data_IF_361257264167
#
_entry.id   IF_361257264167
#
_cell.length_a   1.000
_cell.length_b   1.000
_cell.length_c   1.000
_cell.angle_alpha   90.00
_cell.angle_beta   90.00
_cell.angle_gamma   90.00
#
_symmetry.space_group_name_H-M   'P 1'
#
loop_
_entity.id
_entity.type
_entity.pdbx_description
1 polymer ?
#
# COMPACT_ATOMS: atom_id res chain seq x y z
N UNK A 1 -21.58 -13.70 2.84
CA UNK A 1 -21.39 -14.61 4.31
C UNK A 1 -22.06 -15.95 4.80
N UNK A 2 -23.81 -15.35 4.44
CA UNK A 2 -24.90 -16.61 4.86
C UNK A 2 -24.49 -17.74 3.57
N UNK A 3 -24.42 -17.22 2.69
CA UNK A 3 -23.96 -18.01 1.47
C UNK A 3 -22.53 -19.19 1.79
N UNK A 4 -21.68 -18.43 2.11
CA UNK A 4 -20.23 -19.33 2.15
C UNK A 4 -20.46 -20.29 3.67
N UNK A 5 -21.11 -19.98 4.86
CA UNK A 5 -21.16 -20.70 6.03
C UNK A 5 -22.12 -21.89 5.52
N UNK A 6 -23.45 -21.83 4.82
CA UNK A 6 -24.23 -22.68 4.42
C UNK A 6 -23.56 -23.36 3.12
N UNK A 7 -22.21 -23.28 2.21
CA UNK A 7 -21.21 -24.14 1.76
C UNK A 7 -20.86 -25.04 2.27
N UNK A 8 -20.09 -24.63 3.21
CA UNK A 8 -19.34 -25.13 4.36
C UNK A 8 -19.37 -26.06 5.45
N UNK A 9 -21.19 -26.27 5.78
CA UNK A 9 -21.77 -27.04 6.50
C UNK A 9 -21.48 -26.36 8.00
N UNK A 10 -21.06 -25.03 8.40
CA UNK A 10 -20.57 -24.76 9.61
C UNK A 10 -21.80 -23.86 9.73
N UNK A 11 -22.14 -24.00 11.04
CA UNK A 11 -22.94 -23.20 11.74
C UNK A 11 -22.09 -21.86 12.22
N UNK A 12 -22.94 -20.42 11.98
CA UNK A 12 -22.10 -19.41 12.25
C UNK A 12 -23.19 -17.98 12.82
N UNK A 13 -22.79 -17.57 13.82
CA UNK A 13 -23.60 -16.47 13.96
C UNK A 13 -22.53 -15.03 13.92
N UNK A 14 -22.83 -14.19 13.18
CA UNK A 14 -21.90 -12.88 12.97
C UNK A 14 -22.45 -11.55 13.83
N UNK A 15 -22.09 -11.29 14.56
CA UNK A 15 -22.54 -10.24 15.26
C UNK A 15 -21.36 -9.06 15.16
N UNK A 16 -21.74 -7.77 14.52
CA UNK A 16 -21.35 -6.34 14.57
C UNK A 16 -21.93 -5.28 15.36
N UNK A 17 -20.78 -4.77 15.69
CA UNK A 17 -20.76 -3.56 16.72
C UNK A 17 -19.83 -2.22 16.25
N UNK A 18 -20.58 -0.81 16.23
CA UNK A 18 -19.86 0.11 15.92
C UNK A 18 -20.21 0.50 14.75
N UNK A 19 -21.64 -0.16 13.91
CA UNK A 19 -21.85 0.17 12.70
C UNK A 19 -21.62 2.24 12.63
N UNK A 20 -21.88 2.70 13.39
CA UNK A 20 -22.80 4.33 13.47
C UNK A 20 -21.08 4.74 13.20
N UNK A 21 -19.77 4.04 13.24
CA UNK A 21 -18.36 4.46 13.16
C UNK A 21 -18.26 5.20 11.74
N UNK A 22 -17.92 6.46 12.10
CA UNK A 22 -17.57 7.21 10.81
C UNK A 22 -16.09 7.24 10.07
N UNK A 23 -16.46 7.18 8.63
CA UNK A 23 -15.29 6.58 7.64
C UNK A 23 -15.39 7.12 6.51
N UNK A 24 -14.16 7.64 5.92
CA UNK A 24 -14.31 8.38 4.60
C UNK A 24 -14.74 6.85 3.60
N UNK A 25 -15.38 7.33 2.58
CA UNK A 25 -15.63 6.67 1.25
C UNK A 25 -14.31 5.80 0.85
N UNK A 26 -13.81 6.94 0.53
CA UNK A 26 -12.32 5.85 -0.52
C UNK A 26 -11.78 4.91 0.39
N UNK A 27 -11.74 4.87 2.06
CA UNK A 27 -11.31 4.31 2.72
C UNK A 27 -12.25 3.00 3.34
N UNK A 28 -13.20 3.01 3.44
CA UNK A 28 -14.60 2.17 3.14
C UNK A 28 -14.24 1.05 1.96
N UNK A 29 -14.38 1.63 0.36
CA UNK A 29 -14.09 1.19 -0.66
C UNK A 29 -12.76 0.26 -1.05
N UNK A 30 -11.37 0.76 -0.12
CA UNK A 30 -9.97 0.18 -0.24
C UNK A 30 -10.30 -1.10 0.80
N UNK A 31 -10.90 -0.79 2.03
CA UNK A 31 -11.33 -2.07 2.87
C UNK A 31 -11.82 -3.23 3.01
N UNK A 32 -12.89 -3.26 1.78
CA UNK A 32 -13.94 -3.90 1.42
C UNK A 32 -13.70 -5.85 1.34
N UNK A 33 -12.41 -5.45 0.50
CA UNK A 33 -11.59 -6.88 0.09
C UNK A 33 -10.51 -7.26 1.35
N UNK A 34 -9.99 -6.65 2.29
CA UNK A 34 -9.27 -7.26 3.08
C UNK A 34 -9.78 -7.83 4.04
N UNK A 35 -11.17 -7.12 4.68
CA UNK A 35 -12.37 -7.46 5.71
C UNK A 35 -13.03 -8.42 5.39
N UNK A 36 -13.44 -8.98 3.95
CA UNK A 36 -14.04 -9.81 3.96
C UNK A 36 -13.03 -10.97 3.53
N UNK A 37 -11.83 -10.87 3.23
CA UNK A 37 -10.98 -12.02 3.35
C UNK A 37 -10.75 -12.57 4.57
N UNK A 38 -10.34 -11.54 5.82
CA UNK A 38 -10.52 -11.83 7.12
C UNK A 38 -11.72 -12.75 7.88
N UNK A 39 -12.44 -12.09 7.27
CA UNK A 39 -13.62 -13.07 7.75
C UNK A 39 -14.21 -14.41 7.02
N UNK A 40 -13.71 -14.68 6.36
CA UNK A 40 -13.31 -16.01 5.13
C UNK A 40 -12.72 -16.51 5.91
N UNK A 41 -11.40 -15.94 5.99
CA UNK A 41 -10.29 -17.34 7.13
C UNK A 41 -11.03 -17.47 8.45
N UNK A 42 -11.56 -17.03 9.04
CA UNK A 42 -12.15 -17.19 10.34
C UNK A 42 -13.47 -18.34 9.78
N UNK A 43 -13.88 -18.20 8.87
CA UNK A 43 -15.25 -19.12 7.98
C UNK A 43 -14.82 -20.36 7.67
N UNK A 44 -13.45 -20.32 7.49
CA UNK A 44 -12.90 -21.13 6.17
C UNK A 44 -12.19 -22.11 7.18
N UNK A 45 -11.03 -21.51 7.63
CA UNK A 45 -9.83 -22.23 8.53
C UNK A 45 -10.17 -21.96 10.17
N UNK A 46 -10.57 -21.31 10.98
CA UNK A 46 -10.64 -20.50 12.04
C UNK A 46 -11.90 -21.85 12.79
N UNK A 47 -13.07 -21.13 12.49
CA UNK A 47 -14.33 -22.07 13.09
C UNK A 47 -14.20 -23.76 12.71
N UNK A 48 -14.59 -24.57 13.55
CA UNK A 48 -14.39 -26.00 13.73
C UNK A 48 -15.85 -26.59 13.11
N UNK A 49 -15.98 -27.67 12.71
CA UNK A 49 -17.31 -28.65 12.07
C UNK A 49 -18.22 -28.72 13.46
N UNK A 50 -19.72 -28.23 13.21
CA UNK A 50 -20.35 -28.61 14.86
C UNK A 50 -19.96 -29.59 15.78
N UNK A 51 -19.76 -31.35 14.96
CA UNK A 51 -19.00 -31.81 15.90
C UNK A 51 -17.63 -31.68 16.78
N UNK A 52 -16.81 -31.14 16.04
CA UNK A 52 -15.79 -30.95 16.17
C UNK A 52 -15.59 -29.89 17.62
N UNK A 53 -16.41 -28.94 17.53
CA UNK A 53 -16.42 -28.13 18.83
C UNK A 53 -17.33 -28.33 19.94
N UNK A 54 -18.09 -29.42 19.67
CA UNK A 54 -19.06 -30.13 20.67
C UNK A 54 -18.23 -31.19 21.78
N UNK A 55 -17.00 -31.87 20.80
CA UNK A 55 -16.19 -32.05 21.19
C UNK A 55 -14.80 -31.56 22.48
N UNK A 56 -14.83 -30.63 21.64
CA UNK A 56 -13.84 -29.63 22.31
C UNK A 56 -14.47 -29.22 23.57
N UNK A 57 -15.97 -28.94 23.64
CA UNK A 57 -16.57 -28.35 25.06
C UNK A 57 -17.38 -26.82 24.33
N UNK A 58 -17.59 -26.97 23.36
CA UNK A 58 -17.90 -25.16 22.87
C UNK A 58 -19.36 -25.31 22.38
N UNK A 59 -19.95 -24.05 22.25
CA UNK A 59 -20.99 -24.07 21.29
C UNK A 59 -21.20 -24.45 20.33
N UNK A 60 -21.95 -25.11 19.56
CA UNK A 60 -22.01 -25.79 18.26
C UNK A 60 -22.10 -24.68 17.24
N UNK A 61 -22.88 -23.56 17.90
CA UNK A 61 -22.58 -22.10 16.76
C UNK A 61 -21.23 -21.58 16.92
N UNK A 62 -20.63 -21.42 15.99
CA UNK A 62 -19.13 -20.40 16.26
C UNK A 62 -19.82 -18.93 15.99
N UNK A 63 -18.91 -18.39 16.56
CA UNK A 63 -19.38 -16.35 16.63
C UNK A 63 -18.12 -15.94 16.39
N UNK A 64 -18.48 -15.18 15.26
CA UNK A 64 -17.32 -14.09 14.66
C UNK A 64 -18.47 -12.81 14.86
N UNK A 65 -17.17 -11.97 15.83
CA UNK A 65 -17.36 -10.15 15.61
C UNK A 65 -16.56 -9.37 15.36
N UNK A 66 -17.48 -8.50 14.23
CA UNK A 66 -17.00 -7.73 14.20
C UNK A 66 -17.03 -6.17 14.33
N UNK A 67 -15.85 -5.68 15.27
CA UNK A 67 -16.09 -4.32 16.15
C UNK A 67 -15.27 -3.26 15.47
N UNK A 68 -15.91 -2.20 15.61
CA UNK A 68 -15.54 -0.75 14.88
C UNK A 68 -15.56 0.29 16.04
N UNK A 69 -14.36 0.49 16.85
CA UNK A 69 -13.91 1.31 17.69
C UNK A 69 -13.33 3.03 17.35
N UNK A 70 -14.30 3.68 17.71
CA UNK A 70 -12.95 5.16 17.06
C UNK A 70 -11.94 5.19 18.27
N UNK A 71 -10.75 5.81 17.88
CA UNK A 71 -9.31 6.07 19.05
C UNK A 71 -9.41 7.12 18.05
N UNK A 72 -9.36 8.53 18.87
CA UNK A 72 -9.14 10.07 18.47
C UNK A 72 -8.91 9.99 17.18
N UNK A 73 -8.16 10.57 15.76
CA UNK A 73 -7.72 10.47 14.73
C UNK A 73 -7.77 9.14 14.15
N UNK A 74 -7.75 7.89 14.73
CA UNK A 74 -7.79 7.05 13.85
C UNK A 74 -9.29 5.48 14.45
N UNK A 75 -8.92 5.00 13.83
CA UNK A 75 -10.81 3.80 14.25
C UNK A 75 -9.64 2.50 14.20
N UNK A 76 -10.02 1.94 15.55
CA UNK A 76 -9.81 0.46 15.31
C UNK A 76 -10.87 -0.44 14.95
N UNK A 77 -10.48 -1.30 13.85
CA UNK A 77 -11.14 -2.79 13.51
C UNK A 77 -10.85 -3.62 14.06
N UNK A 78 -11.64 -4.61 14.75
CA UNK A 78 -11.07 -5.85 15.15
C UNK A 78 -12.21 -6.80 14.14
N UNK A 79 -11.66 -8.15 13.94
CA UNK A 79 -12.38 -9.18 13.80
C UNK A 79 -11.94 -10.60 14.79
N UNK A 80 -12.75 -10.94 15.35
CA UNK A 80 -12.47 -11.85 16.59
C UNK A 80 -13.52 -13.24 16.15
N UNK A 81 -13.18 -14.13 16.42
CA UNK A 81 -13.75 -15.98 16.42
C UNK A 81 -13.57 -16.28 17.37
N UNK A 82 -14.26 -17.18 17.56
CA UNK A 82 -14.13 -18.21 18.91
C UNK A 82 -13.78 -19.73 18.33
N UNK A 83 -12.87 -20.06 17.33
CA UNK A 83 -12.51 -20.99 16.79
C UNK A 83 -11.59 -21.57 17.14
N UNK A 84 -10.94 -22.72 16.76
CA UNK A 84 -9.28 -23.27 16.96
C UNK A 84 -8.82 -22.42 17.23
N UNK A 85 -8.25 -21.59 17.17
CA UNK A 85 -7.00 -20.52 16.95
C UNK A 85 -6.15 -21.23 15.93
N UNK A 86 -4.86 -20.91 15.94
CA UNK A 86 -3.58 -21.10 15.05
C UNK A 86 -2.71 -21.66 15.84
N UNK A 87 -1.84 -22.31 15.34
CA UNK A 87 -0.68 -23.23 16.27
C UNK A 87 0.77 -22.67 15.62
N UNK A 88 1.30 -21.82 16.57
CA UNK A 88 2.27 -21.59 16.63
C UNK A 88 3.84 -22.73 15.82
N UNK A 89 3.41 -23.45 16.46
CA UNK A 89 4.74 -24.96 16.23
C UNK A 89 4.10 -25.52 14.53
N UNK A 90 2.72 -25.55 14.69
CA UNK A 90 2.71 -25.74 12.72
C UNK A 90 2.99 -24.59 12.08
N UNK A 91 2.79 -23.41 12.43
CA UNK A 91 3.10 -22.35 11.69
C UNK A 91 4.77 -22.41 11.38
N UNK A 92 5.63 -22.13 12.18
CA UNK A 92 7.01 -22.54 12.37
C UNK A 92 7.48 -23.81 11.15
N UNK A 93 6.79 -24.93 11.43
CA UNK A 93 7.16 -25.90 10.68
C UNK A 93 6.62 -25.40 9.05
N UNK A 94 5.34 -24.83 8.90
CA UNK A 94 4.89 -24.65 7.35
C UNK A 94 6.07 -23.73 6.70
N UNK A 95 6.27 -22.66 7.52
CA UNK A 95 6.90 -21.57 7.11
C UNK A 95 8.77 -22.16 6.59
N UNK A 96 9.24 -22.87 7.58
CA UNK A 96 10.18 -23.22 7.28
C UNK A 96 10.09 -24.44 5.80
N UNK A 97 9.17 -25.81 5.41
CA UNK A 97 9.24 -25.58 4.69
C UNK A 97 8.77 -25.20 3.38
N UNK A 98 8.36 -24.12 3.46
CA UNK A 98 7.93 -23.14 2.12
C UNK A 98 9.37 -22.53 1.93
N UNK A 99 10.37 -22.80 3.14
CA UNK A 99 11.09 -21.72 2.78
C UNK A 99 11.45 -20.29 2.82
N UNK A 100 10.41 -19.72 3.99
CA UNK A 100 10.32 -18.32 4.70
C UNK A 100 11.08 -18.13 5.38
N UNK A 101 11.32 -19.30 6.46
CA UNK A 101 12.20 -19.27 7.56
C UNK A 101 13.36 -20.02 7.67
N UNK A 102 14.91 -19.86 8.25
CA UNK A 102 16.34 -20.38 8.25
C UNK A 102 15.72 -21.58 9.31
N UNK A 103 16.77 -22.77 9.24
CA UNK A 103 16.77 -23.97 10.16
C UNK A 103 16.92 -23.23 11.68
N UNK A 104 18.00 -22.30 11.32
CA UNK A 104 17.97 -21.98 12.81
C UNK A 104 17.14 -20.45 13.35
N UNK A 105 15.95 -20.19 12.50
CA UNK A 105 15.27 -19.50 13.24
C UNK A 105 14.20 -20.20 13.31
N UNK A 106 14.00 -21.70 12.96
CA UNK A 106 12.93 -22.29 13.67
C UNK A 106 12.88 -23.07 14.68
N UNK A 107 14.11 -22.54 15.22
CA UNK A 107 14.61 -23.14 16.77
C UNK A 107 14.57 -22.01 17.45
N UNK A 108 15.21 -20.90 17.20
CA UNK A 108 15.08 -19.73 17.77
C UNK A 108 13.75 -18.80 18.07
N UNK A 109 13.03 -18.90 17.32
CA UNK A 109 11.51 -17.92 16.79
C UNK A 109 10.61 -18.33 18.31
N UNK A 110 10.28 -17.27 18.81
CA UNK A 110 9.07 -17.40 19.57
C UNK A 110 7.32 -17.39 19.20
N UNK A 111 6.53 -17.92 20.14
CA UNK A 111 5.53 -18.30 19.63
C UNK A 111 4.85 -16.79 18.87
N UNK A 112 4.90 -15.63 19.55
CA UNK A 112 4.46 -14.28 18.73
C UNK A 112 4.90 -14.30 17.47
N UNK A 113 6.16 -14.18 17.22
CA UNK A 113 7.54 -13.78 15.78
C UNK A 113 6.67 -15.25 14.95
N UNK A 114 6.43 -16.49 15.76
CA UNK A 114 5.67 -17.45 14.51
C UNK A 114 4.57 -17.29 13.93
N UNK A 115 3.55 -16.75 14.67
CA UNK A 115 2.24 -16.39 14.51
C UNK A 115 2.14 -14.86 13.51
N UNK A 116 3.48 -14.05 13.84
CA UNK A 116 3.55 -12.96 12.79
C UNK A 116 4.18 -13.59 11.03
N UNK A 117 4.44 -14.63 10.87
CA UNK A 117 4.88 -15.56 9.70
C UNK A 117 3.58 -15.52 8.87
N UNK A 118 2.40 -15.76 9.29
CA UNK A 118 1.69 -15.16 9.00
C UNK A 118 1.22 -14.77 7.43
N UNK A 119 1.72 -13.66 7.69
CA UNK A 119 1.65 -12.29 7.20
C UNK A 119 2.85 -11.80 6.18
N UNK A 120 4.23 -13.07 6.33
CA UNK A 120 5.10 -13.38 5.17
C UNK A 120 4.87 -13.31 3.65
N UNK A 121 5.39 -12.75 2.82
CA UNK A 121 5.39 -13.10 1.57
C UNK A 121 5.89 -14.56 1.17
N UNK A 122 5.20 -15.41 0.41
CA UNK A 122 5.06 -16.57 0.25
C UNK A 122 4.09 -17.72 1.14
N UNK A 123 3.97 -17.54 2.17
CA UNK A 123 3.15 -18.36 3.20
C UNK A 123 2.16 -18.80 2.84
N UNK A 124 1.08 -17.59 2.32
CA UNK A 124 -0.46 -17.68 2.28
C UNK A 124 -0.17 -18.33 0.59
N UNK A 125 0.78 -18.55 0.08
CA UNK A 125 0.10 -19.17 -1.62
C UNK A 125 -0.45 -20.79 -1.64
N UNK A 126 -1.82 -20.29 -1.25
CA UNK A 126 -2.70 -21.33 -1.44
C UNK A 126 -2.54 -22.15 -3.00
N UNK A 127 -2.53 -23.36 -3.52
CA UNK A 127 -2.87 -24.21 -4.34
C UNK A 127 -3.96 -24.23 -5.02
N UNK A 128 -5.14 -23.47 -4.49
CA UNK A 128 -6.51 -23.53 -4.81
C UNK A 128 -7.11 -22.19 -5.08
N UNK A 129 -7.21 -21.29 -6.19
CA UNK A 129 -7.77 -20.58 -7.14
C UNK A 129 -9.47 -20.81 -6.78
N UNK A 130 -9.79 -20.50 -6.02
CA UNK A 130 -11.42 -20.00 -5.27
C UNK A 130 -11.92 -19.27 -6.22
N UNK A 131 -12.99 -19.72 -6.55
CA UNK A 131 -13.61 -19.56 -8.79
C UNK A 131 -14.34 -17.79 -8.48
N UNK A 132 -13.66 -17.17 -7.02
CA UNK A 132 -15.09 -15.79 -7.00
C UNK A 132 -13.95 -14.79 -7.18
N UNK A 133 -12.27 -14.78 -7.15
CA UNK A 133 -11.07 -13.27 -7.23
C UNK A 133 -10.47 -13.85 -7.72
N UNK A 134 -9.86 -14.81 -8.40
CA UNK A 134 -8.99 -14.82 -9.59
C UNK A 134 -7.64 -14.55 -8.90
N UNK A 135 -7.28 -14.12 -7.82
CA UNK A 135 -6.27 -14.13 -7.33
C UNK A 135 -5.97 -14.49 -5.73
N UNK A 136 -5.69 -15.59 -5.44
CA UNK A 136 -5.38 -16.35 -4.36
C UNK A 136 -4.69 -15.02 -3.70
N UNK A 137 -5.64 -14.69 -2.76
CA UNK A 137 -5.23 -13.28 -1.76
C UNK A 137 -5.01 -14.43 -0.75
N UNK A 138 -3.23 -14.13 -0.09
CA UNK A 138 -2.82 -14.61 1.41
C UNK A 138 -2.89 -13.42 1.80
N UNK A 139 -2.82 -13.50 3.42
CA UNK A 139 -2.51 -12.81 3.85
C UNK A 139 -1.67 -11.39 4.23
N UNK A 140 -0.36 -11.75 3.56
CA UNK A 140 0.41 -10.64 3.07
C UNK A 140 -0.35 -9.65 2.18
N UNK A 141 -1.06 -10.47 1.18
CA UNK A 141 -2.13 -9.05 0.05
C UNK A 141 -2.61 -8.48 0.96
N UNK A 142 -3.02 -9.55 2.14
CA UNK A 142 -4.31 -8.22 3.30
C UNK A 142 -3.71 -7.39 4.07
N UNK A 143 -2.40 -7.73 4.40
CA UNK A 143 -1.37 -6.46 4.93
C UNK A 143 -1.14 -5.50 4.02
N UNK A 144 -0.49 -5.74 3.10
CA UNK A 144 -0.17 -4.49 2.28
C UNK A 144 -1.52 -3.48 1.98
N UNK A 145 -2.81 -4.18 1.58
CA UNK A 145 -3.72 -3.51 1.58
C UNK A 145 -4.37 -2.92 2.56
N UNK A 146 -4.09 -3.16 3.79
CA UNK A 146 -4.06 -2.27 5.25
C UNK A 146 -3.20 -1.22 5.05
N UNK A 147 -1.82 -1.57 4.84
CA UNK A 147 -0.62 -0.34 5.16
C UNK A 147 -0.61 0.31 3.74
N UNK A 148 -1.79 0.02 2.49
CA UNK A 148 -2.30 1.31 1.68
C UNK A 148 -3.14 1.96 1.97
N UNK A 149 -3.71 1.36 2.80
CA UNK A 149 -5.02 2.82 3.63
C UNK A 149 -4.38 3.14 4.61
N UNK A 150 -2.80 3.21 4.86
CA UNK A 150 -2.63 4.06 5.73
C UNK A 150 -2.71 3.35 7.37
N UNK A 151 -2.88 2.13 7.32
CA UNK A 151 -3.04 1.19 8.65
C UNK A 151 -2.41 0.65 9.07
N UNK A 152 -2.30 -0.29 10.01
CA UNK A 152 -1.30 -1.43 10.31
C UNK A 152 -2.36 -2.77 10.97
N UNK A 153 -2.42 -3.69 10.48
CA UNK A 153 -2.81 -4.80 11.06
C UNK A 153 -1.92 -6.18 11.97
N UNK A 154 -2.49 -6.38 13.25
CA UNK A 154 -1.92 -7.10 13.93
C UNK A 154 -2.66 -8.23 14.01
N UNK A 155 -2.70 -9.45 14.47
CA UNK A 155 -2.98 -11.05 15.19
C UNK A 155 -2.51 -11.43 16.27
N UNK A 156 -3.99 -11.76 17.05
CA UNK A 156 -3.31 -12.72 18.36
C UNK A 156 -4.38 -13.65 17.97
N UNK A 157 -3.73 -14.75 18.58
CA UNK A 157 -4.52 -16.03 18.47
C UNK A 157 -4.17 -17.18 19.69
N UNK A 158 -5.06 -17.61 20.07
CA UNK A 158 -4.33 -18.84 21.27
C UNK A 158 -5.30 -19.90 20.53
N UNK A 159 -4.55 -21.20 20.97
CA UNK A 159 -5.07 -22.86 20.61
C UNK A 159 -6.18 -22.88 21.05
N UNK A 160 -7.52 -23.81 20.68
CA UNK A 160 -8.71 -23.73 21.00
C UNK A 160 -9.53 -22.76 21.57
N UNK A 161 -8.86 -21.30 21.59
CA UNK A 161 -9.94 -20.40 22.33
C UNK A 161 -10.13 -19.38 20.95
N UNK A 162 -9.45 -19.41 20.23
CA UNK A 162 -9.66 -18.35 18.39
C UNK A 162 -8.77 -17.74 18.09
N UNK A 163 -8.99 -16.39 17.37
CA UNK A 163 -8.04 -15.56 16.51
C UNK A 163 -8.57 -14.27 16.71
N UNK A 164 -7.85 -13.06 17.06
CA UNK A 164 -8.15 -11.96 16.77
C UNK A 164 -7.60 -11.26 16.02
N UNK A 165 -7.97 -10.40 14.95
CA UNK A 165 -7.28 -9.18 14.13
C UNK A 165 -7.63 -8.52 14.27
N UNK A 166 -6.82 -6.87 14.71
CA UNK A 166 -6.82 -5.87 15.19
C UNK A 166 -5.97 -4.98 14.04
N UNK A 167 -7.22 -4.29 13.00
CA UNK A 167 -6.73 -3.10 12.31
C UNK A 167 -6.55 -1.85 12.59
N UNK A 168 -5.36 -1.00 12.83
CA UNK A 168 -5.31 0.13 13.17
C UNK A 168 -5.35 1.02 11.86
N UNK A 169 -6.45 2.11 11.78
CA UNK A 169 -6.69 2.57 10.74
C UNK A 169 -6.85 4.00 10.63
N UNK A 170 -6.26 5.10 10.30
CA UNK A 170 -6.78 6.27 10.07
C UNK A 170 -7.99 6.78 9.68
N UNK A 171 -8.72 7.32 10.74
CA UNK A 171 -10.58 7.85 10.22
C UNK A 171 -10.85 8.77 8.35
N UNK A 172 -9.33 8.81 8.33
CA UNK A 172 -9.03 9.45 6.67
C UNK A 172 -8.03 9.02 6.20
N UNK A 173 -8.00 8.68 4.74
CA UNK A 173 -7.50 8.77 3.78
C UNK A 173 -6.37 9.53 3.44
N UNK A 174 -4.81 9.54 3.66
CA UNK A 174 -4.19 11.08 3.45
C UNK A 174 -4.37 11.65 1.82
N UNK A 175 -4.68 12.54 1.80
CA UNK A 175 -4.76 13.01 0.41
C UNK A 175 -3.40 13.99 0.20
N UNK A 176 -2.82 13.58 -1.01
CA UNK A 176 -1.56 14.35 -1.21
C UNK A 176 -1.67 15.20 -2.06
N UNK A 177 -1.37 16.85 -2.43
CA UNK A 177 -1.62 17.76 -3.16
C UNK A 177 -0.35 16.97 -4.29
N UNK A 178 -0.57 16.78 -5.50
CA UNK A 178 0.29 17.10 -6.82
C UNK A 178 0.43 17.90 -7.44
N UNK A 179 1.33 18.74 -7.90
CA UNK A 179 1.49 19.27 -9.42
C UNK A 179 1.93 18.18 -10.36
N UNK A 180 1.10 18.66 -11.48
CA UNK A 180 1.11 17.53 -12.35
C UNK A 180 1.67 18.54 -13.83
N UNK A 181 2.92 17.57 -14.35
CA UNK A 181 3.33 18.53 -15.86
C UNK A 181 2.96 16.94 -16.78
N UNK A 182 3.72 17.34 -17.93
CA UNK A 182 4.10 16.38 -19.23
C UNK A 182 5.26 16.73 -19.21
N UNK A 183 5.64 15.07 -19.86
CA UNK A 183 7.23 14.51 -20.32
C UNK A 183 6.85 13.91 -21.40
N UNK A 184 6.96 14.06 -22.81
CA UNK A 184 7.29 13.73 -23.94
C UNK A 184 5.73 13.05 -23.99
N UNK A 185 4.65 14.07 -24.05
CA UNK A 185 3.33 13.42 -23.99
C UNK A 185 2.63 12.49 -22.88
N UNK A 186 3.48 12.80 -21.77
CA UNK A 186 2.94 11.61 -20.79
C UNK A 186 2.85 12.16 -19.58
N UNK A 187 1.78 11.91 -18.85
CA UNK A 187 1.74 12.75 -17.47
C UNK A 187 1.78 12.10 -16.40
N UNK A 188 3.18 12.91 -15.67
CA UNK A 188 3.59 13.05 -13.86
C UNK A 188 2.89 14.00 -13.15
N UNK A 189 3.24 13.48 -12.28
CA UNK A 189 2.89 14.31 -10.78
C UNK A 189 4.26 14.22 -10.11
N UNK A 190 4.27 15.28 -9.46
CA UNK A 190 5.42 15.51 -8.27
C UNK A 190 4.37 16.09 -6.67
N UNK A 191 4.78 15.76 -5.82
CA UNK A 191 4.47 16.09 -4.67
C UNK A 191 4.64 18.06 -4.59
N UNK A 192 3.57 18.79 -4.54
CA UNK A 192 3.87 19.86 -3.96
C UNK A 192 4.39 20.69 -3.33
N UNK A 193 4.44 19.65 -1.73
CA UNK A 193 5.41 20.03 -0.97
C UNK A 193 6.70 20.30 -1.31
N UNK A 194 7.48 19.86 -2.59
CA UNK A 194 8.49 19.91 -2.89
C UNK A 194 8.44 21.02 -4.03
N UNK A 195 7.29 21.61 -4.90
CA UNK A 195 7.41 22.54 -5.59
C UNK A 195 7.90 23.85 -5.06
N UNK A 196 8.90 24.58 -5.77
CA UNK A 196 9.03 25.96 -5.04
C UNK A 196 8.04 26.76 -6.03
N UNK A 197 8.58 26.77 -7.45
CA UNK A 197 8.14 28.03 -8.05
C UNK A 197 7.64 27.01 -9.93
N UNK A 198 7.20 27.38 -10.75
CA UNK A 198 7.38 27.14 -11.91
C UNK A 198 8.08 28.51 -12.90
N UNK A 199 8.74 28.23 -13.62
CA UNK A 199 9.37 29.21 -14.67
C UNK A 199 9.21 29.18 -16.07
N UNK A 200 9.09 29.32 -16.83
CA UNK A 200 9.30 29.85 -18.67
C UNK A 200 10.33 30.37 -18.68
N UNK A 201 11.46 29.86 -19.31
CA UNK A 201 12.62 31.06 -19.89
C UNK A 201 12.96 30.11 -21.10
N UNK A 202 14.00 31.65 -21.77
CA UNK A 202 14.75 31.52 -23.45
C UNK A 202 15.76 30.25 -22.92
N UNK A 203 15.85 29.50 -24.06
CA UNK A 203 16.91 28.43 -23.50
C UNK A 203 18.03 29.11 -23.30
N UNK A 204 18.18 30.45 -24.44
CA UNK A 204 19.43 31.07 -23.50
C UNK A 204 19.80 31.09 -22.25
N UNK A 205 19.08 31.38 -21.18
CA UNK A 205 19.44 31.71 -20.56
C UNK A 205 19.41 30.39 -19.25
N UNK A 206 19.61 28.94 -19.93
CA UNK A 206 20.25 28.22 -19.21
C UNK A 206 21.68 27.91 -19.78
N UNK A 207 22.47 28.36 -18.89
CA UNK A 207 23.72 28.63 -18.84
C UNK A 207 24.62 27.37 -18.16
N UNK A 208 25.90 26.56 -19.59
CA UNK A 208 26.78 25.27 -18.91
C UNK A 208 27.80 25.56 -18.05
N UNK A 209 27.89 25.15 -16.73
CA UNK A 209 29.21 26.13 -16.00
C UNK A 209 29.73 24.08 -15.96
N UNK A 210 30.65 23.90 -16.13
CA UNK A 210 31.73 22.80 -16.47
C UNK A 210 30.76 21.73 -17.22
N UNK A 211 30.21 20.86 -16.54
CA UNK A 211 28.88 19.38 -17.00
C UNK A 211 27.84 19.62 -16.75
N UNK A 212 27.85 21.12 -15.82
CA UNK A 212 26.08 21.04 -15.77
C UNK A 212 25.72 22.24 -15.99
N UNK A 213 24.30 21.99 -16.36
CA UNK A 213 23.02 23.33 -16.89
C UNK A 213 22.73 23.47 -15.32
N UNK A 214 23.07 24.99 -15.61
CA UNK A 214 22.51 26.18 -14.57
C UNK A 214 21.54 27.51 -15.07
N UNK A 215 20.41 27.37 -14.14
CA UNK A 215 19.51 28.53 -14.43
C UNK A 215 19.73 29.59 -13.08
N UNK A 216 19.50 30.59 -13.52
CA UNK A 216 19.92 31.90 -12.59
C UNK A 216 18.73 32.51 -12.42
N UNK A 217 17.81 32.10 -11.12
CA UNK A 217 16.65 32.87 -10.61
C UNK A 217 17.08 33.60 -9.44
N UNK A 218 16.62 34.94 -9.29
CA UNK A 218 16.82 35.92 -8.20
C UNK A 218 18.15 35.92 -8.08
N UNK A 219 19.13 35.75 -8.44
CA UNK A 219 20.88 35.57 -7.94
C UNK A 219 21.19 34.59 -7.42
N UNK A 220 20.32 33.59 -7.17
CA UNK A 220 20.52 32.46 -6.90
C UNK A 220 21.02 31.35 -8.22
N UNK A 221 22.21 30.30 -7.86
CA UNK A 221 22.29 29.24 -9.15
C UNK A 221 21.62 28.31 -8.80
N UNK A 222 20.72 27.89 -9.98
CA UNK A 222 19.95 26.60 -9.70
C UNK A 222 20.35 25.47 -10.86
N UNK A 223 20.71 23.99 -10.16
CA UNK A 223 20.91 23.44 -11.13
C UNK A 223 20.07 22.69 -11.76
N UNK A 224 20.17 22.60 -13.10
CA UNK A 224 18.81 22.69 -13.99
C UNK A 224 19.49 20.22 -14.69
N UNK A 225 18.01 19.74 -14.23
CA UNK A 225 17.85 18.34 -14.65
C UNK A 225 17.30 18.17 -15.78
N UNK A 226 17.15 17.69 -17.04
CA UNK A 226 16.28 17.57 -18.12
C UNK A 226 16.01 15.79 -17.77
N UNK A 227 14.57 16.21 -17.44
CA UNK A 227 13.71 15.10 -17.07
C UNK A 227 13.43 13.96 -17.99
N UNK A 228 13.94 14.58 -19.59
CA UNK A 228 13.47 13.82 -20.68
C UNK A 228 14.92 12.36 -20.59
N UNK A 229 15.55 13.45 -20.54
CA UNK A 229 16.59 12.71 -20.50
C UNK A 229 16.91 11.46 -19.01
N UNK A 230 16.40 12.30 -17.66
CA UNK A 230 16.78 11.31 -16.80
C UNK A 230 15.71 9.89 -16.83
N UNK A 231 14.35 10.27 -17.58
CA UNK A 231 13.47 8.93 -17.65
C UNK A 231 13.87 8.36 -19.01
N UNK A 232 14.69 8.42 -19.66
CA UNK A 232 15.34 7.66 -21.07
C UNK A 232 14.25 8.42 -21.79
N UNK A 233 13.90 8.97 -22.45
CA UNK A 233 13.32 9.66 -23.64
C UNK A 233 14.13 9.99 -24.33
N UNK A 234 13.88 9.71 -26.15
CA UNK A 234 14.74 10.80 -26.53
C UNK A 234 14.67 12.51 -26.55
N UNK A 235 16.19 12.92 -27.02
CA UNK A 235 15.86 14.29 -26.84
C UNK A 235 14.62 15.40 -27.53
N UNK A 236 14.00 16.08 -27.35
CA UNK A 236 13.63 16.89 -27.99
C UNK A 236 14.00 17.62 -28.75
N UNK A 237 13.00 18.14 -29.85
CA UNK A 237 13.13 19.79 -30.70
C UNK A 237 14.25 20.33 -29.95
N UNK A 238 14.96 21.52 -30.15
CA UNK A 238 15.41 22.38 -29.82
C UNK A 238 13.96 23.32 -29.74
N UNK A 239 13.87 23.83 -28.87
CA UNK A 239 12.51 24.59 -28.13
C UNK A 239 13.26 26.20 -27.77
N UNK A 240 12.32 27.54 -28.28
CA UNK A 240 13.26 28.78 -27.69
C UNK A 240 12.88 29.17 -26.31
N UNK A 241 11.77 28.77 -25.69
CA UNK A 241 11.90 28.82 -24.60
C UNK A 241 11.51 27.44 -24.09
N UNK A 242 11.98 27.48 -22.74
CA UNK A 242 11.94 25.63 -22.07
C UNK A 242 10.94 26.13 -20.38
N UNK A 243 10.40 25.16 -19.94
CA UNK A 243 9.49 25.35 -18.84
C UNK A 243 10.22 24.37 -17.79
N UNK A 244 10.55 24.69 -16.57
CA UNK A 244 11.40 24.43 -15.88
C UNK A 244 10.36 24.71 -14.02
N UNK A 245 10.05 23.43 -13.80
CA UNK A 245 9.89 23.15 -12.39
C UNK A 245 10.94 23.32 -11.39
N UNK A 246 10.94 24.20 -10.40
CA UNK A 246 12.04 24.53 -8.85
C UNK A 246 11.44 23.59 -8.40
N UNK A 247 12.29 22.70 -7.34
CA UNK A 247 11.61 21.76 -6.84
C UNK A 247 13.04 21.36 -5.59
N UNK A 248 12.21 21.85 -4.37
CA UNK A 248 13.33 21.75 -3.52
C UNK A 248 13.27 20.18 -2.80
N UNK A 249 14.75 19.87 -2.30
CA UNK A 249 15.25 18.87 -1.31
C UNK A 249 16.46 19.40 -0.64
N UNK A 250 15.83 17.84 0.52
CA UNK A 250 17.23 18.03 1.15
C UNK A 250 18.87 18.66 1.14
N UNK A 251 18.99 18.27 -0.49
CA UNK A 251 20.21 18.58 -1.02
C UNK A 251 20.08 20.17 -1.72
N UNK A 252 19.32 20.80 -1.72
CA UNK A 252 19.05 21.99 -2.78
C UNK A 252 18.08 22.42 -3.06
N UNK A 253 18.25 23.25 -3.99
CA UNK A 253 16.41 24.02 -4.60
C UNK A 253 17.52 23.13 -6.25
N UNK A 254 16.15 22.40 -7.57
CA UNK A 254 16.83 22.20 -8.56
C UNK A 254 15.93 22.39 -9.63
N UNK A 255 16.10 22.32 -10.79
CA UNK A 255 15.32 22.84 -12.18
C UNK A 255 14.88 21.50 -12.66
N UNK A 256 13.54 21.05 -12.64
CA UNK A 256 13.51 19.65 -13.69
C UNK A 256 12.95 20.51 -14.83
N UNK A 257 13.34 20.17 -16.11
CA UNK A 257 13.25 20.70 -17.11
C UNK A 257 11.92 19.75 -17.88
N UNK A 258 10.89 20.16 -17.90
CA UNK A 258 9.93 19.32 -18.46
C UNK A 258 9.14 20.69 -19.80
N UNK A 259 7.99 19.73 -20.17
CA UNK A 259 6.92 20.39 -21.82
C UNK A 259 5.95 20.96 -21.24
N UNK A 260 5.16 20.71 -20.13
CA UNK A 260 4.25 21.76 -20.02
C UNK A 260 3.72 21.30 -18.86
N UNK A 261 3.18 22.45 -18.04
CA UNK A 261 2.63 22.64 -16.15
C UNK A 261 1.15 22.43 -16.63
N UNK A 262 0.92 21.67 -15.52
CA UNK A 262 -0.90 21.48 -15.38
C UNK A 262 -1.25 21.76 -14.09
N UNK A 263 -2.05 22.17 -13.58
CA UNK A 263 -2.97 22.43 -12.51
C UNK A 263 -2.56 21.02 -11.35
N UNK A 264 -2.61 21.62 -9.99
CA UNK A 264 -2.47 20.47 -9.22
C UNK A 264 -3.94 20.13 -8.47
N UNK A 265 -3.59 18.93 -8.47
CA UNK A 265 -4.56 17.78 -7.54
C UNK A 265 -4.60 17.12 -6.67
N UNK A 266 -5.56 17.12 -5.80
CA UNK A 266 -5.49 16.19 -4.58
C UNK A 266 -5.65 14.43 -5.20
N UNK A 267 -4.72 13.98 -4.60
CA UNK A 267 -4.87 12.73 -4.89
C UNK A 267 -4.59 11.78 -3.94
N UNK A 268 -4.94 10.52 -4.17
CA UNK A 268 -4.50 8.91 -3.42
C UNK A 268 -3.22 8.68 -4.28
N UNK A 269 -2.28 8.70 -2.98
CA UNK A 269 -0.89 8.15 -3.73
C UNK A 269 -1.07 6.51 -3.30
N UNK A 270 -0.68 5.81 -4.31
CA UNK A 270 -0.37 4.38 -3.77
C UNK A 270 1.25 3.92 -3.92
N UNK A 271 1.50 2.92 -3.27
CA UNK A 271 3.46 2.84 -3.50
C UNK A 271 3.17 2.00 -5.15
N UNK A 272 4.26 1.87 -5.70
CA UNK A 272 4.34 1.13 -6.76
C UNK A 272 4.86 -0.71 -6.52
N UNK A 273 4.04 -1.01 -7.43
CA UNK A 273 3.91 -2.76 -6.72
C UNK A 273 4.45 -3.72 -7.90
N UNK A 274 4.99 -4.94 -7.36
CA UNK A 274 5.42 -5.71 -8.65
C UNK A 274 6.68 -5.38 -8.99
N UNK A 275 6.39 -5.63 -10.88
CA UNK A 275 7.49 -4.40 -11.82
C UNK A 275 7.44 -3.62 -11.42
N UNK A 276 6.64 -2.67 -11.54
CA UNK A 276 6.87 -1.32 -11.30
C UNK A 276 7.64 -0.79 -9.73
N UNK A 277 7.96 -1.85 -8.98
CA UNK A 277 8.30 -1.74 -7.63
C UNK A 277 9.75 -1.39 -7.58
N UNK A 278 10.78 -1.77 -8.78
CA UNK A 278 11.88 -2.02 -9.06
C UNK A 278 12.04 -0.28 -9.57
N UNK A 279 11.52 0.43 -10.15
CA UNK A 279 11.80 1.71 -10.71
C UNK A 279 12.02 2.67 -9.54
N UNK A 280 13.15 3.31 -9.17
CA UNK A 280 13.30 4.02 -7.73
C UNK A 280 13.02 5.64 -8.39
N UNK A 281 13.11 5.66 -10.14
CA UNK A 281 12.75 6.99 -10.36
C UNK A 281 11.27 7.28 -10.31
N UNK A 282 9.91 6.55 -9.39
CA UNK A 282 8.95 7.11 -9.07
C UNK A 282 9.12 6.47 -7.67
N UNK A 283 7.82 7.82 -6.65
CA UNK A 283 7.35 7.19 -5.09
C UNK A 283 6.31 6.51 -5.33
N UNK A 284 5.41 6.75 -6.42
CA UNK A 284 4.03 5.78 -5.99
C UNK A 284 3.32 6.08 -7.54
N UNK A 285 2.11 5.68 -7.64
CA UNK A 285 1.21 5.85 -8.18
C UNK A 285 -0.45 6.57 -8.12
N UNK A 286 -0.69 7.43 -8.92
CA UNK A 286 -2.55 7.80 -8.42
C UNK A 286 -3.55 7.77 -8.97
N UNK A 287 -4.62 7.10 -8.97
CA UNK A 287 -6.02 6.77 -10.14
C UNK A 287 -6.41 8.40 -10.35
N UNK A 288 -6.47 9.04 -11.36
CA UNK A 288 -7.28 10.12 -12.03
C UNK A 288 -8.95 9.80 -11.99
N UNK A 289 -9.40 10.89 -11.96
CA UNK A 289 -10.87 10.86 -11.79
C UNK A 289 -11.71 9.82 -13.42
N UNK A 290 -10.37 10.45 -14.24
CA UNK A 290 -10.91 9.96 -15.81
C UNK A 290 -10.11 8.21 -16.09
N UNK A 291 -9.81 7.69 -15.08
CA UNK A 291 -9.12 6.23 -15.06
C UNK A 291 -7.87 6.33 -15.12
N UNK A 292 -6.98 7.38 -15.79
CA UNK A 292 -5.64 7.03 -16.16
C UNK A 292 -4.96 7.19 -15.02
N UNK A 293 -3.67 6.67 -14.59
CA UNK A 293 -2.72 6.43 -13.68
C UNK A 293 -2.07 7.66 -13.98
N UNK A 294 -1.65 8.52 -13.16
CA UNK A 294 -0.41 9.06 -12.73
C UNK A 294 0.41 8.43 -12.27
N UNK A 295 2.13 9.04 -12.37
CA UNK A 295 3.17 8.56 -12.23
C UNK A 295 3.36 9.58 -11.04
N UNK A 296 3.80 9.50 -9.81
CA UNK A 296 4.57 10.37 -9.24
C UNK A 296 5.96 10.28 -8.99
N UNK A 297 6.78 11.07 -9.61
CA UNK A 297 8.02 11.40 -9.74
C UNK A 297 8.69 11.47 -8.42
N UNK A 298 10.01 10.53 -8.07
CA UNK A 298 11.01 10.63 -7.12
C UNK A 298 11.97 11.40 -7.03
N UNK A 299 11.96 12.77 -6.79
CA UNK A 299 12.70 13.81 -6.66
C UNK A 299 14.08 13.28 -6.52
N UNK A 300 14.37 13.02 -5.37
CA UNK A 300 16.13 12.62 -5.22
C UNK A 300 16.65 11.72 -6.65
N UNK A 301 15.98 10.28 -6.59
CA UNK A 301 16.20 9.39 -7.48
C UNK A 301 16.40 9.71 -8.67
N UNK A 302 15.77 11.00 -9.11
CA UNK A 302 15.59 11.40 -10.27
C UNK A 302 17.03 12.05 -10.88
N UNK A 303 16.87 12.94 -9.70
CA UNK A 303 18.77 14.10 -9.65
C UNK A 303 19.34 13.26 -9.64
N UNK A 304 19.66 12.33 -8.78
CA UNK A 304 21.01 11.28 -9.02
C UNK A 304 21.30 10.72 -10.06
N UNK A 305 20.70 10.64 -11.65
CA UNK A 305 20.67 10.28 -12.58
C UNK A 305 21.18 11.51 -13.82
N UNK A 306 20.87 12.81 -13.42
CA UNK A 306 21.20 14.24 -14.01
C UNK A 306 22.59 14.78 -13.28
N UNK A 307 23.38 14.16 -11.95
CA UNK A 307 24.42 15.08 -11.35
C UNK A 307 25.08 13.86 -11.37
#
# INVERSE_FOLDING_TARGET
MRDLARKLDKKIELCMQGEDTEFDKNLIESLSEPLIHLLRNSIDHGIESPSERLEAGKSETGRIDLIATPLDDSVIIEIRDDGKGIDPHKIKLLAFQKGVISEAQLESLDDNEALQLVFAAGFSTSEQVSDLSGRGVGMDAVKTMVSQAGGSIEMKSEVGVGTTFKLLLPQTMSVNRVMMFEVNDQMFGVGMDSVVETVKVPTSDIQRIRNEHVLVIREKLIPVCNLREALGFDEAQDKEEQSILVVSTPQGEFGLVIDKFHEGIDVIQKPLEGVLAGYANFSGTALLGDGRVLLIINVQEVLAKCL
#
